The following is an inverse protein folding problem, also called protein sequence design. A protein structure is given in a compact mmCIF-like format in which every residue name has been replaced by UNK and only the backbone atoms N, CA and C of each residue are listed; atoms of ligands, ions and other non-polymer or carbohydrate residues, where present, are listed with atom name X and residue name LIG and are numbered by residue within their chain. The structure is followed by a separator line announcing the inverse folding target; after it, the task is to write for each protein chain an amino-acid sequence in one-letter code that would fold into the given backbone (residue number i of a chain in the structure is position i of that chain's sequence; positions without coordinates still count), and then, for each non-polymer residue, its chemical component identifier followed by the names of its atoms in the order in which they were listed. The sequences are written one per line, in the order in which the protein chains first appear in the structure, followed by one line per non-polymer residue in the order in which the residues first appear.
data_IF_725406632832
#
_entry.id   IF_725406632832
#
_cell.length_a   1.000
_cell.length_b   1.000
_cell.length_c   1.000
_cell.angle_alpha   90.00
_cell.angle_beta   90.00
_cell.angle_gamma   90.00
#
_symmetry.space_group_name_H-M   'P 1'
#
loop_
_entity.id
_entity.type
_entity.pdbx_description
1 polymer ?
#
# COMPACT_ATOMS: atom_id res chain seq x y z
N UNK A 1 -2.29 39.48 -0.35
CA UNK A 1 -2.90 38.31 0.72
C UNK A 1 -3.08 36.78 0.71
N UNK A 2 -2.00 36.44 1.97
CA UNK A 2 -1.72 35.38 2.46
C UNK A 2 -3.13 34.46 3.38
N UNK A 3 -3.72 33.93 2.74
CA UNK A 3 -4.45 33.33 3.83
C UNK A 3 -3.60 31.97 4.11
N UNK A 4 -3.24 32.48 5.54
CA UNK A 4 -2.95 31.74 6.64
C UNK A 4 -4.17 30.35 6.81
N UNK A 5 -3.24 29.22 5.81
CA UNK A 5 -3.46 27.81 6.26
C UNK A 5 -3.56 27.64 7.81
N UNK A 6 -4.75 27.46 8.23
CA UNK A 6 -4.89 27.02 9.66
C UNK A 6 -4.85 25.71 9.44
N UNK A 7 -4.03 25.15 9.04
CA UNK A 7 -3.71 23.53 10.32
C UNK A 7 -4.17 23.75 10.96
N UNK A 8 -4.41 22.50 11.88
CA UNK A 8 -4.28 22.18 13.27
C UNK A 8 -2.83 23.03 13.73
N UNK A 9 -2.48 24.05 14.26
CA UNK A 9 -1.29 24.54 14.44
C UNK A 9 -1.23 23.87 15.97
N UNK A 10 -0.33 22.31 15.54
CA UNK A 10 -0.09 21.55 16.38
C UNK A 10 1.23 22.34 17.35
N UNK A 11 1.05 22.84 18.47
CA UNK A 11 1.90 23.65 19.18
C UNK A 11 3.32 23.03 18.79
N UNK A 12 4.48 24.24 18.81
CA UNK A 12 5.76 23.30 18.47
C UNK A 12 6.29 22.47 19.35
N UNK A 13 5.98 22.46 20.76
CA UNK A 13 5.88 21.61 22.10
C UNK A 13 4.96 20.48 21.45
N UNK A 14 4.45 19.73 20.35
CA UNK A 14 3.56 18.43 20.42
C UNK A 14 3.80 17.92 19.61
N UNK A 15 4.86 16.86 19.53
CA UNK A 15 5.10 16.15 18.66
C UNK A 15 3.76 14.83 17.77
N UNK A 16 4.25 15.19 16.62
CA UNK A 16 3.05 14.34 15.75
C UNK A 16 3.07 13.47 15.75
N UNK A 17 2.05 13.00 15.86
CA UNK A 17 2.54 11.17 16.10
C UNK A 17 1.54 10.48 15.03
N UNK A 18 2.14 9.32 14.26
CA UNK A 18 1.17 8.59 13.38
C UNK A 18 1.22 7.58 14.14
N UNK A 19 0.35 6.36 13.32
CA UNK A 19 0.42 4.71 14.11
C UNK A 19 0.00 3.98 12.91
N UNK A 20 -0.16 2.91 13.04
CA UNK A 20 -0.52 1.57 12.34
C UNK A 20 -1.70 0.98 13.26
N UNK A 21 -2.73 0.73 13.06
CA UNK A 21 -3.44 0.02 13.49
C UNK A 21 -3.46 -1.74 12.85
N UNK A 22 -3.33 -2.92 13.29
CA UNK A 22 -3.95 -3.76 12.68
C UNK A 22 -4.34 -5.17 13.94
N UNK A 23 -4.67 -6.48 13.36
CA UNK A 23 -4.51 -7.29 14.42
C UNK A 23 -4.49 -8.64 13.69
N UNK A 24 -2.81 -9.20 14.55
CA UNK A 24 -2.31 -8.73 14.73
C UNK A 24 -1.37 -7.86 14.39
N UNK A 25 -0.90 -6.68 14.67
CA UNK A 25 0.08 -5.58 14.19
C UNK A 25 1.37 -6.11 14.49
N UNK A 26 1.42 -7.48 14.98
CA UNK A 26 3.16 -8.08 15.33
C UNK A 26 3.51 -8.25 13.71
N UNK A 27 5.02 -8.30 13.24
CA UNK A 27 5.11 -8.56 11.77
C UNK A 27 5.41 -7.11 10.98
N UNK A 28 4.51 -6.31 11.52
CA UNK A 28 4.33 -5.05 10.59
C UNK A 28 5.91 -4.43 10.83
N UNK A 29 6.57 -4.10 9.46
CA UNK A 29 7.63 -3.46 9.19
C UNK A 29 7.70 -1.50 9.57
N UNK A 30 6.11 -1.38 9.51
CA UNK A 30 5.84 -0.13 8.84
C UNK A 30 6.66 1.14 10.25
N UNK A 31 6.48 0.44 10.85
CA UNK A 31 7.18 1.61 12.45
C UNK A 31 8.25 1.81 11.94
N UNK A 32 8.56 0.49 12.07
CA UNK A 32 10.91 0.06 12.27
C UNK A 32 11.06 1.28 11.17
N UNK A 33 10.51 1.25 9.71
CA UNK A 33 10.85 2.01 8.58
C UNK A 33 10.77 3.60 8.37
N UNK A 34 9.49 3.58 8.76
CA UNK A 34 8.82 4.99 9.01
C UNK A 34 9.80 5.60 10.38
N UNK A 35 9.97 5.36 11.15
CA UNK A 35 11.02 6.18 12.11
C UNK A 35 12.29 6.33 12.16
N UNK A 36 12.72 5.68 11.00
CA UNK A 36 13.80 5.73 10.03
C UNK A 36 14.24 6.59 9.38
N UNK A 37 13.06 6.98 8.65
CA UNK A 37 12.67 7.96 7.54
C UNK A 37 12.38 9.49 8.31
N UNK A 38 11.66 9.18 9.38
CA UNK A 38 11.59 10.50 10.01
C UNK A 38 13.05 10.64 10.72
N UNK A 39 13.54 9.92 11.06
CA UNK A 39 14.95 10.51 11.65
C UNK A 39 15.74 11.08 10.68
N UNK A 40 16.01 10.51 9.64
CA UNK A 40 16.65 10.77 8.31
C UNK A 40 16.26 12.11 7.88
N UNK A 41 14.69 12.47 7.95
CA UNK A 41 14.50 13.70 7.74
C UNK A 41 14.46 15.26 8.59
N UNK A 42 15.15 14.72 9.89
CA UNK A 42 15.09 15.37 10.68
C UNK A 42 13.93 15.81 11.25
N UNK A 43 12.74 15.46 11.15
CA UNK A 43 11.78 15.52 12.09
C UNK A 43 11.27 14.51 13.59
N UNK A 44 11.21 15.53 13.83
CA UNK A 44 10.91 15.40 15.70
C UNK A 44 9.73 14.36 16.00
N UNK A 45 9.26 13.66 15.09
CA UNK A 45 7.67 12.87 14.94
C UNK A 45 7.72 11.64 15.60
N UNK A 46 6.74 11.02 16.21
CA UNK A 46 6.41 9.59 16.05
C UNK A 46 5.37 8.35 14.95
N UNK A 47 5.95 7.46 15.20
CA UNK A 47 5.45 6.43 14.75
C UNK A 47 5.16 5.20 15.66
N UNK A 48 4.07 4.66 16.06
CA UNK A 48 3.42 3.67 16.51
C UNK A 48 2.41 2.50 15.97
N UNK A 49 2.58 1.39 16.71
CA UNK A 49 1.74 0.52 16.25
C UNK A 49 0.68 -0.19 17.36
N UNK A 50 -0.46 -0.16 17.15
CA UNK A 50 -1.45 -0.11 17.86
C UNK A 50 -1.89 -1.92 17.09
N UNK A 51 -1.99 -2.90 18.21
CA UNK A 51 -2.70 -3.73 18.20
C UNK A 51 -4.19 -3.79 18.56
N UNK A 52 -4.84 -3.74 17.92
CA UNK A 52 -7.01 -3.46 18.21
C UNK A 52 -6.87 -4.31 17.56
N UNK A 53 -8.36 -5.01 18.67
CA UNK A 53 -9.38 -6.11 18.27
C UNK A 53 -10.21 -5.80 16.95
N UNK A 54 -10.78 -6.47 16.05
CA UNK A 54 -12.12 -6.32 15.10
C UNK A 54 -12.86 -5.66 15.62
N UNK A 55 -13.22 -5.49 17.53
CA UNK A 55 -14.22 -5.48 17.73
C UNK A 55 -14.34 -4.21 18.69
N UNK A 56 -13.32 -3.41 18.48
CA UNK A 56 -12.74 -2.53 19.21
C UNK A 56 -12.25 -1.22 18.10
N UNK A 57 -12.14 -1.49 16.76
CA UNK A 57 -11.93 -0.82 15.75
C UNK A 57 -12.09 0.25 15.51
N UNK A 58 -13.85 0.68 15.59
CA UNK A 58 -14.34 1.60 15.18
C UNK A 58 -14.01 2.68 16.45
N UNK A 59 -14.40 1.96 18.03
CA UNK A 59 -13.57 3.26 19.38
C UNK A 59 -11.95 3.98 18.42
N UNK A 60 -11.09 2.47 18.18
CA UNK A 60 -9.77 2.88 18.07
C UNK A 60 -9.45 3.86 16.89
N UNK A 61 -10.31 4.01 15.65
CA UNK A 61 -10.20 4.92 14.72
C UNK A 61 -10.71 6.19 15.55
N UNK A 62 -11.93 6.46 16.22
CA UNK A 62 -12.85 7.65 16.74
C UNK A 62 -11.77 8.01 17.65
N UNK A 63 -11.00 7.05 18.56
CA UNK A 63 -10.07 7.59 19.77
C UNK A 63 -9.00 8.52 18.81
N UNK A 64 -8.13 7.56 17.66
CA UNK A 64 -7.11 8.29 17.51
C UNK A 64 -7.12 9.72 16.64
N UNK A 65 -8.48 10.15 15.90
CA UNK A 65 -8.84 10.87 15.60
C UNK A 65 -8.53 11.82 16.84
N UNK A 66 -9.94 11.49 17.43
CA UNK A 66 -9.74 12.86 18.91
C UNK A 66 -8.82 13.16 19.60
N UNK A 67 -7.63 12.24 19.47
CA UNK A 67 -6.08 12.58 20.25
C UNK A 67 -5.40 13.59 19.26
N UNK A 68 -6.22 14.03 17.87
CA UNK A 68 -5.33 14.62 17.29
C UNK A 68 -3.98 13.88 16.57
N UNK A 69 -4.00 12.28 16.36
CA UNK A 69 -2.63 12.08 15.62
C UNK A 69 -2.79 12.76 14.38
N UNK A 70 -1.51 12.76 13.63
CA UNK A 70 -1.17 13.13 12.15
C UNK A 70 -1.70 12.55 10.91
N UNK A 71 -1.73 11.34 11.02
CA UNK A 71 -2.42 10.24 10.22
C UNK A 71 -2.30 8.20 10.63
N UNK A 72 -2.81 7.93 9.97
CA UNK A 72 -3.13 6.47 10.47
C UNK A 72 -3.19 5.47 9.18
N UNK A 73 -1.96 4.60 9.40
CA UNK A 73 -2.13 3.31 8.49
C UNK A 73 -2.88 2.21 9.25
N UNK A 74 -3.61 1.30 8.21
CA UNK A 74 -3.98 -0.14 8.14
C UNK A 74 -3.68 -0.98 7.99
N UNK A 75 -3.21 -2.02 8.75
CA UNK A 75 -3.22 -3.55 8.44
C UNK A 75 -4.29 -3.97 8.60
N UNK A 76 -4.35 -5.78 8.09
CA UNK A 76 -5.28 -6.29 7.86
C UNK A 76 -5.77 -6.71 9.83
N UNK A 77 -6.89 -7.11 10.16
CA UNK A 77 -8.11 -7.28 8.88
C UNK A 77 -8.95 -5.83 9.02
N UNK A 78 -8.66 -4.77 8.73
CA UNK A 78 -9.32 -4.25 9.18
C UNK A 78 -9.94 -3.49 7.92
N UNK A 79 -9.31 -3.59 6.49
CA UNK A 79 -9.76 -2.98 5.18
C UNK A 79 -11.21 -2.77 4.46
N UNK A 80 -11.85 -3.38 5.08
CA UNK A 80 -13.50 -3.65 4.85
C UNK A 80 -14.26 -2.48 5.90
N UNK A 81 -13.81 -2.00 7.07
CA UNK A 81 -14.29 -1.30 8.46
C UNK A 81 -14.32 -0.16 7.86
N UNK A 82 -12.75 0.28 7.01
CA UNK A 82 -12.77 1.96 6.72
C UNK A 82 -13.32 2.52 6.32
N UNK A 83 -14.06 2.43 5.27
CA UNK A 83 -15.06 3.06 4.62
C UNK A 83 -15.77 3.83 5.36
N UNK A 84 -16.37 3.66 6.56
CA UNK A 84 -17.18 4.28 7.76
C UNK A 84 -16.42 5.08 8.49
N UNK A 85 -15.39 5.28 8.26
CA UNK A 85 -14.37 6.70 8.99
C UNK A 85 -13.70 7.33 8.29
N UNK A 86 -13.88 7.53 6.48
CA UNK A 86 -13.68 8.20 5.82
C UNK A 86 -14.88 9.96 5.64
N UNK A 87 -14.04 10.91 5.94
CA UNK A 87 -15.09 11.74 5.21
C UNK A 87 -15.00 12.25 4.25
N UNK A 88 -13.85 11.89 3.59
CA UNK A 88 -13.39 12.04 2.16
C UNK A 88 -12.86 11.13 1.47
N UNK A 89 -12.80 10.80 0.50
CA UNK A 89 -12.26 9.66 -0.55
C UNK A 89 -11.37 10.57 -1.13
N UNK A 90 -9.88 10.73 -1.30
CA UNK A 90 -9.17 11.37 -2.51
C UNK A 90 -9.50 11.75 -3.32
N UNK A 91 -9.73 12.63 -4.44
CA UNK A 91 -9.83 13.05 -5.73
C UNK A 91 -9.51 12.54 -6.92
N UNK A 92 -8.14 11.41 -6.68
CA UNK A 92 -7.66 10.84 -7.28
C UNK A 92 -7.98 9.15 -7.17
N UNK A 93 -8.56 8.42 -6.36
CA UNK A 93 -9.29 7.47 -5.89
C UNK A 93 -10.72 7.13 -6.65
N UNK A 94 -10.85 5.84 -6.89
CA UNK A 94 -12.11 5.15 -7.28
C UNK A 94 -13.18 5.69 -6.48
N UNK A 95 -14.54 5.37 -6.86
CA UNK A 95 -15.49 5.61 -6.00
C UNK A 95 -16.44 4.89 -4.70
N UNK A 96 -15.25 3.39 -4.87
CA UNK A 96 -15.01 2.51 -3.63
C UNK A 96 -13.82 2.18 -3.30
N UNK A 97 -13.10 3.01 -2.57
CA UNK A 97 -11.59 2.84 -2.22
C UNK A 97 -11.52 2.09 -1.57
N UNK A 98 -10.79 0.72 -1.98
CA UNK A 98 -9.86 0.08 -0.58
C UNK A 98 -8.72 1.04 0.51
N UNK A 99 -9.12 1.33 1.33
CA UNK A 99 -8.62 2.41 1.83
C UNK A 99 -7.28 1.69 3.32
N UNK A 100 -6.10 2.01 2.64
CA UNK A 100 -5.03 1.43 3.65
C UNK A 100 -4.54 2.96 4.73
N UNK A 101 -5.01 4.04 4.10
CA UNK A 101 -4.02 5.51 5.18
C UNK A 101 -5.49 6.42 5.24
N UNK A 102 -4.86 7.34 6.65
CA UNK A 102 -6.17 8.16 6.82
C UNK A 102 -4.73 9.09 7.18
N UNK A 103 -5.52 10.31 6.73
CA UNK A 103 -5.24 11.79 7.14
C UNK A 103 -5.97 12.54 7.55
N UNK A 104 -5.79 13.95 8.43
CA UNK A 104 -6.92 14.86 8.62
C UNK A 104 -6.22 16.29 7.55
N UNK A 105 -6.93 16.45 6.66
CA UNK A 105 -6.69 17.74 5.84
C UNK A 105 -8.43 18.48 5.66
N UNK A 106 -8.01 19.42 6.20
CA UNK A 106 -9.08 21.00 6.32
C UNK A 106 -9.95 20.54 7.09
N UNK A 107 -10.00 20.06 8.07
CA UNK A 107 -10.97 19.58 9.48
C UNK A 107 -11.30 18.39 9.12
N UNK A 108 -11.06 17.61 8.12
CA UNK A 108 -11.36 16.39 7.18
C UNK A 108 -10.75 15.06 7.15
N UNK A 109 -11.24 13.54 7.48
CA UNK A 109 -10.13 12.66 7.58
C UNK A 109 -10.21 12.37 6.20
N UNK A 110 -9.35 12.39 5.57
CA UNK A 110 -9.11 12.13 3.94
C UNK A 110 -8.41 10.72 3.99
N UNK A 111 -9.55 9.99 3.00
CA UNK A 111 -8.42 8.38 3.18
C UNK A 111 -7.67 8.03 1.68
N UNK A 112 -6.96 7.35 1.29
CA UNK A 112 -6.23 7.02 0.49
C UNK A 112 -5.37 5.29 0.58
N UNK A 113 -5.40 4.75 -0.85
CA UNK A 113 -4.82 3.27 -0.82
C UNK A 113 -3.35 3.73 -1.40
N UNK A 114 -2.75 3.83 -0.54
CA UNK A 114 -1.25 3.55 -1.04
C UNK A 114 -0.73 2.30 -1.43
N UNK A 115 -1.11 1.31 -1.24
CA UNK A 115 -0.96 -0.14 -1.88
C UNK A 115 -1.47 0.12 -3.59
N UNK A 116 -2.26 0.36 -3.68
CA UNK A 116 -2.71 0.42 -5.34
C UNK A 116 -2.17 1.56 -5.99
N UNK A 117 -1.95 2.62 -5.16
CA UNK A 117 -0.96 3.77 -6.10
C UNK A 117 0.46 3.54 -6.45
N UNK A 118 1.19 2.86 -5.47
CA UNK A 118 2.43 2.07 -5.16
C UNK A 118 2.48 1.26 -6.54
N UNK A 119 1.67 -0.02 -6.48
CA UNK A 119 1.90 -1.09 -7.12
C UNK A 119 1.85 -0.31 -9.06
N UNK A 120 0.71 0.51 -9.21
CA UNK A 120 0.79 1.46 -10.64
C UNK A 120 1.65 2.00 -10.44
N UNK A 121 2.50 2.57 -9.94
CA UNK A 121 3.96 3.56 -10.09
C UNK A 121 4.77 2.47 -10.60
N UNK A 122 5.12 1.19 -9.97
CA UNK A 122 6.26 0.65 -10.08
C UNK A 122 5.44 -0.29 -11.54
N UNK A 123 4.52 -0.42 -11.58
CA UNK A 123 4.16 -1.26 -12.88
C UNK A 123 4.46 -0.27 -14.00
N UNK A 124 3.69 0.93 -14.20
CA UNK A 124 4.02 1.88 -15.25
C UNK A 124 5.68 2.30 -15.30
N UNK A 125 6.50 2.03 -13.94
CA UNK A 125 7.80 2.31 -14.04
C UNK A 125 8.86 1.25 -15.18
N UNK A 126 8.24 0.37 -14.72
CA UNK A 126 8.48 -0.98 -15.55
C UNK A 126 8.30 -1.43 -16.81
N UNK A 127 7.05 -0.90 -17.40
CA UNK A 127 6.07 -1.45 -18.15
C UNK A 127 5.49 0.40 -18.49
N UNK A 128 5.77 1.04 -19.46
CA UNK A 128 5.63 2.10 -20.26
C UNK A 128 4.30 1.77 -20.80
N UNK A 129 3.24 2.55 -20.24
CA UNK A 129 1.78 2.19 -21.55
C UNK A 129 1.52 0.65 -20.77
N UNK A 130 1.34 -0.15 -20.05
CA UNK A 130 0.99 -1.28 -20.27
C UNK A 130 -0.16 -1.31 -20.95
N UNK A 131 -0.45 -2.68 -21.69
CA UNK A 131 -1.48 -3.13 -22.45
C UNK A 131 -2.90 -3.61 -21.67
N UNK A 132 -2.09 -4.34 -20.93
CA UNK A 132 -3.05 -5.39 -19.77
C UNK A 132 -2.97 -5.47 -18.50
N UNK A 133 -3.36 -5.77 -17.63
CA UNK A 133 -3.15 -5.97 -16.26
C UNK A 133 -3.95 -7.27 -15.75
N UNK A 134 -3.09 -8.57 -15.65
CA UNK A 134 -3.38 -9.46 -14.57
C UNK A 134 -3.38 -9.59 -13.56
N UNK A 135 -4.46 -9.92 -12.76
CA UNK A 135 -4.09 -9.88 -10.96
C UNK A 135 -4.46 -11.33 -10.62
N UNK A 136 -3.25 -11.94 -9.98
CA UNK A 136 -3.95 -13.07 -9.71
C UNK A 136 -4.65 -13.22 -8.13
N UNK A 137 -5.76 -13.59 -7.87
CA UNK A 137 -6.80 -13.77 -7.04
C UNK A 137 -7.30 -12.34 -6.63
N UNK A 138 -8.16 -13.18 -6.07
CA UNK A 138 -9.72 -11.88 -5.57
C UNK A 138 -9.66 -11.01 -4.41
N UNK A 139 -8.59 -11.27 -3.48
CA UNK A 139 -8.62 -10.89 -2.09
C UNK A 139 -8.98 -9.22 -2.00
N UNK A 140 -8.53 -8.55 -0.45
CA UNK A 140 -8.72 -7.53 -0.40
C UNK A 140 -7.55 -6.47 -1.13
N UNK A 141 -6.45 -6.82 -1.05
CA UNK A 141 -5.60 -6.13 -2.14
C UNK A 141 -5.88 -6.20 -3.46
N UNK A 142 -5.94 -7.50 -4.14
CA UNK A 142 -6.65 -7.42 -5.44
C UNK A 142 -7.38 -6.13 -5.79
N UNK A 143 -8.29 -6.31 -4.93
CA UNK A 143 -9.40 -5.59 -5.43
C UNK A 143 -9.08 -3.71 -5.28
N UNK A 144 -8.12 -3.53 -4.28
CA UNK A 144 -7.65 -2.57 -3.95
C UNK A 144 -6.81 -2.13 -5.22
N UNK A 145 -5.68 -2.83 -5.52
CA UNK A 145 -4.63 -2.45 -6.99
C UNK A 145 -5.92 -2.27 -8.03
N UNK A 146 -6.79 -3.29 -8.11
CA UNK A 146 -7.38 -3.24 -9.30
C UNK A 146 -8.81 -2.05 -9.76
N UNK A 147 -8.85 -1.12 -8.46
CA UNK A 147 -9.69 -0.08 -8.33
C UNK A 147 -8.58 1.55 -8.94
N UNK A 148 -7.39 1.03 -8.51
CA UNK A 148 -6.55 1.84 -8.96
C UNK A 148 -6.07 1.85 -9.89
N UNK A 149 -6.08 0.70 -11.04
CA UNK A 149 -5.88 0.63 -12.73
C UNK A 149 -6.92 1.30 -13.06
N UNK A 150 -8.11 0.78 -12.79
CA UNK A 150 -9.63 1.86 -12.97
C UNK A 150 -9.14 3.21 -13.44
N UNK A 151 -8.90 3.85 -12.71
CA UNK A 151 -8.76 5.56 -12.55
C UNK A 151 -7.78 5.69 -13.73
N UNK A 152 -7.02 4.80 -14.24
CA UNK A 152 -6.03 4.97 -15.53
C UNK A 152 -6.56 4.79 -16.82
N UNK A 153 -7.75 4.37 -16.51
CA UNK A 153 -8.75 3.72 -18.00
C UNK A 153 -7.84 2.03 -18.83
N UNK A 154 -7.11 1.31 -17.91
CA UNK A 154 -6.41 0.37 -17.97
C UNK A 154 -7.52 -1.17 -17.45
N UNK A 155 -7.35 -2.07 -18.76
CA UNK A 155 -7.83 -3.00 -18.36
C UNK A 155 -7.28 -3.45 -17.83
N UNK A 156 -7.85 -4.08 -16.53
CA UNK A 156 -7.41 -4.85 -15.16
C UNK A 156 -8.14 -6.20 -15.02
N UNK A 157 -7.83 -7.35 -15.19
CA UNK A 157 -8.30 -9.09 -15.38
C UNK A 157 -8.16 -9.74 -13.72
N UNK A 158 -8.96 -9.46 -12.61
CA UNK A 158 -8.62 -10.47 -11.90
C UNK A 158 -8.98 -12.10 -12.05
N UNK A 159 -8.42 -12.79 -12.19
CA UNK A 159 -8.35 -14.21 -12.04
C UNK A 159 -8.04 -14.89 -10.94
N UNK A 160 -8.55 -16.45 -11.22
CA UNK A 160 -8.61 -17.34 -10.30
C UNK A 160 -8.04 -18.69 -10.72
N UNK A 161 -7.97 -18.57 -12.35
CA UNK A 161 -6.72 -19.25 -13.20
C UNK A 161 -6.01 -18.47 -14.40
N UNK A 162 -5.15 -18.81 -14.80
CA UNK A 162 -4.03 -18.10 -15.30
C UNK A 162 -4.83 -18.43 -17.34
N UNK A 163 -5.01 -17.86 -18.01
CA UNK A 163 -5.15 -17.62 -19.29
C UNK A 163 -4.37 -17.04 -19.92
N UNK A 164 -2.96 -17.51 -19.78
CA UNK A 164 -1.55 -16.40 -20.19
C UNK A 164 -1.02 -17.00 -21.25
N UNK A 165 -1.98 -17.77 -22.02
CA UNK A 165 -1.04 -18.20 -23.52
C UNK A 165 -1.22 -17.01 -24.15
N UNK A 166 -2.11 -16.07 -23.53
CA UNK A 166 -1.28 -14.63 -25.37
C UNK A 166 -0.79 -13.49 -24.31
N UNK A 167 0.03 -13.80 -23.01
CA UNK A 167 0.81 -12.21 -22.64
C UNK A 167 2.08 -12.29 -23.53
N UNK A 168 2.11 -11.05 -23.58
CA UNK A 168 3.20 -10.19 -24.47
C UNK A 168 4.12 -9.21 -23.40
N UNK A 169 4.77 -8.66 -23.60
CA UNK A 169 5.63 -7.92 -23.12
C UNK A 169 5.17 -6.26 -22.52
N UNK A 170 3.80 -5.88 -23.09
CA UNK A 170 2.98 -5.08 -22.74
C UNK A 170 2.18 -5.48 -21.30
N UNK A 171 2.41 -6.66 -21.07
CA UNK A 171 1.50 -7.11 -20.11
C UNK A 171 1.98 -6.76 -18.78
N UNK A 172 1.49 -6.66 -17.45
CA UNK A 172 1.58 -6.79 -16.11
C UNK A 172 1.00 -7.86 -15.61
N UNK A 173 1.84 -8.70 -14.74
CA UNK A 173 1.40 -9.78 -13.85
C UNK A 173 1.26 -8.99 -12.23
N UNK A 174 0.09 -9.84 -11.67
CA UNK A 174 0.46 -9.52 -10.58
C UNK A 174 0.19 -10.41 -9.28
N UNK A 175 0.66 -10.43 -8.29
CA UNK A 175 0.65 -12.28 -7.58
C UNK A 175 -0.33 -11.51 -6.06
N UNK A 176 -1.30 -11.25 -5.90
CA UNK A 176 -1.88 -10.67 -5.06
C UNK A 176 -2.21 -11.67 -3.69
N UNK A 177 -3.59 -11.30 -2.96
CA UNK A 177 -3.92 -12.19 -2.13
C UNK A 177 -5.50 -13.09 -2.25
N UNK A 178 -6.17 -14.04 -1.79
CA UNK A 178 -7.15 -14.42 -2.00
C UNK A 178 -8.03 -14.28 -1.65
N UNK A 179 -9.38 -14.53 -1.53
CA UNK A 179 -10.31 -13.81 -0.82
C UNK A 179 -10.01 -14.19 0.77
N UNK A 180 -9.95 -14.71 1.23
CA UNK A 180 -9.11 -14.86 2.61
C UNK A 180 -8.53 -13.85 3.27
N UNK A 181 -7.75 -13.29 2.33
CA UNK A 181 -6.27 -12.40 2.92
C UNK A 181 -4.81 -13.12 2.91
N UNK A 182 -5.53 -14.55 2.36
CA UNK A 182 -3.74 -14.85 2.12
C UNK A 182 -3.52 -14.62 0.61
N UNK A 183 -1.61 -15.19 0.50
CA UNK A 183 -1.29 -15.63 -0.44
C UNK A 183 -1.91 -16.13 -1.59
N UNK A 184 -2.36 -15.60 -2.77
CA UNK A 184 -3.01 -16.67 -3.77
C UNK A 184 -2.21 -18.12 -4.04
N UNK A 185 -2.75 -19.37 -3.90
CA UNK A 185 -1.60 -20.33 -4.07
C UNK A 185 -1.30 -21.25 -5.57
N UNK A 186 -0.35 -20.44 -6.13
CA UNK A 186 0.37 -20.57 -7.36
C UNK A 186 0.49 -22.12 -7.47
N UNK A 187 0.52 -23.23 -6.55
CA UNK A 187 0.70 -24.53 -6.31
C UNK A 187 -0.42 -25.36 -7.77
N UNK A 188 0.01 -26.15 -8.82
CA UNK A 188 -1.02 -26.02 -9.65
C UNK A 188 -1.35 -25.25 -10.69
N UNK A 189 -0.94 -24.38 -10.73
CA UNK A 189 -1.47 -23.06 -11.96
C UNK A 189 0.09 -23.62 -13.11
N UNK A 190 -1.25 -22.92 -14.23
CA UNK A 190 0.22 -22.81 -15.11
C UNK A 190 0.58 -21.39 -15.46
N UNK A 191 1.76 -21.32 -14.55
CA UNK A 191 2.67 -19.92 -14.73
C UNK A 191 3.49 -19.38 -15.63
N UNK A 192 3.59 -20.88 -17.26
CA UNK A 192 4.86 -20.31 -17.97
C UNK A 192 4.28 -19.33 -18.86
N UNK A 193 3.14 -18.81 -18.82
CA UNK A 193 2.97 -17.90 -19.99
C UNK A 193 3.63 -16.28 -19.17
N UNK A 194 3.92 -16.60 -17.85
CA UNK A 194 4.01 -15.08 -17.26
C UNK A 194 5.66 -14.57 -17.78
N UNK A 195 6.51 -15.50 -18.19
CA UNK A 195 7.73 -15.91 -18.47
C UNK A 195 7.84 -14.56 -19.72
N UNK A 196 6.55 -14.42 -20.55
CA UNK A 196 6.17 -13.47 -21.84
C UNK A 196 6.26 -11.92 -21.20
N UNK A 197 5.02 -11.96 -20.21
CA UNK A 197 4.88 -10.55 -19.30
C UNK A 197 5.98 -9.48 -19.18
N UNK A 198 5.85 -8.09 -19.49
CA UNK A 198 6.86 -7.16 -19.38
C UNK A 198 7.31 -6.69 -17.52
N UNK A 199 6.59 -7.06 -16.68
CA UNK A 199 6.79 -6.93 -15.37
C UNK A 199 6.00 -8.01 -14.34
N UNK A 200 6.50 -8.72 -13.17
CA UNK A 200 5.55 -9.62 -12.18
C UNK A 200 6.10 -9.01 -11.24
N UNK A 201 4.72 -8.64 -10.29
CA UNK A 201 4.51 -8.06 -9.16
C UNK A 201 4.29 -9.48 -7.95
N UNK A 202 5.23 -9.25 -6.99
CA UNK A 202 5.07 -9.79 -5.84
C UNK A 202 5.05 -8.89 -4.69
N UNK A 203 3.44 -9.40 -3.70
CA UNK A 203 2.82 -8.98 -2.99
C UNK A 203 3.84 -9.33 -1.61
N UNK A 204 3.53 -10.90 -1.70
CA UNK A 204 4.26 -11.58 -0.54
C UNK A 204 5.36 -11.61 -0.41
N UNK A 205 5.92 -11.40 0.82
CA UNK A 205 7.23 -11.62 1.51
C UNK A 205 7.92 -13.10 1.86
N UNK A 206 6.60 -14.32 1.24
CA UNK A 206 6.72 -15.36 1.20
C UNK A 206 7.96 -15.76 0.11
N UNK A 207 8.43 -16.67 0.44
CA UNK A 207 9.86 -16.77 -0.58
C UNK A 207 9.37 -18.23 -1.35
N UNK A 208 8.33 -18.55 -1.78
CA UNK A 208 7.77 -20.05 -2.39
C UNK A 208 6.62 -20.48 -2.49
N UNK A 209 5.89 -20.27 -3.66
CA UNK A 209 6.31 -20.20 -5.29
C UNK A 209 5.80 -19.05 -5.39
N UNK A 210 6.73 -17.99 -6.15
CA UNK A 210 6.92 -16.56 -7.07
C UNK A 210 6.52 -17.00 -8.38
N UNK A 211 6.02 -15.98 -8.90
CA UNK A 211 6.24 -16.39 -10.39
C UNK A 211 7.14 -16.02 -11.26
N UNK A 212 7.41 -17.01 -12.20
CA UNK A 212 8.10 -16.94 -13.61
C UNK A 212 8.63 -16.28 -14.07
N UNK A 213 9.85 -15.49 -13.85
CA UNK A 213 10.38 -14.12 -14.48
C UNK A 213 11.09 -15.01 -16.22
N UNK A 214 10.48 -14.47 -17.22
CA UNK A 214 11.66 -14.46 -18.73
C UNK A 214 12.61 -13.69 -18.53
N UNK A 215 13.76 -13.99 -19.68
CA UNK A 215 14.93 -12.63 -19.07
C UNK A 215 14.55 -11.18 -19.49
N UNK A 216 13.61 -10.63 -20.27
CA UNK A 216 13.49 -9.48 -20.71
C UNK A 216 11.88 -8.94 -19.07
N UNK A 217 11.78 -9.95 -18.33
CA UNK A 217 10.86 -9.62 -17.68
C UNK A 217 11.15 -8.73 -16.13
N UNK A 218 10.60 -7.58 -15.89
CA UNK A 218 11.36 -6.96 -14.54
C UNK A 218 10.51 -7.75 -13.56
N UNK A 219 11.29 -7.85 -12.32
CA UNK A 219 10.43 -8.45 -11.19
C UNK A 219 10.12 -6.99 -10.15
N UNK A 220 8.98 -7.09 -9.82
CA UNK A 220 9.03 -6.07 -9.04
C UNK A 220 8.31 -6.76 -7.40
N UNK A 221 9.56 -6.90 -6.30
CA UNK A 221 9.33 -7.87 -5.46
C UNK A 221 8.25 -7.11 -4.29
N UNK A 222 7.70 -7.65 -3.04
CA UNK A 222 6.42 -7.07 -2.08
C UNK A 222 8.23 -6.33 -1.35
N UNK A 223 9.26 -6.26 -1.27
CA UNK A 223 9.90 -4.96 -0.67
C UNK A 223 9.89 -3.74 -1.57
N UNK A 224 9.83 -4.26 -2.64
CA UNK A 224 9.54 -2.67 -3.60
C UNK A 224 8.49 -2.03 -3.83
N UNK A 225 7.36 -2.86 -3.35
CA UNK A 225 6.14 -2.50 -2.63
C UNK A 225 6.17 -1.86 -1.49
N UNK A 226 6.56 -2.37 -0.53
CA UNK A 226 6.06 -1.86 0.68
C UNK A 226 7.45 -0.48 0.57
N UNK A 227 8.59 -0.60 0.28
CA UNK A 227 9.36 0.83 0.05
C UNK A 227 8.46 2.00 -0.71
N UNK A 228 8.07 1.61 -1.62
CA UNK A 228 6.83 2.64 -2.12
C UNK A 228 5.91 2.90 -1.51
N UNK A 229 5.08 2.07 -1.24
CA UNK A 229 3.84 2.25 -0.42
C UNK A 229 4.20 3.10 0.76
N UNK A 230 5.49 3.18 1.74
CA UNK A 230 5.87 3.73 2.94
C UNK A 230 6.29 5.20 2.54
N UNK A 231 7.02 5.41 1.44
CA UNK A 231 7.54 6.26 0.73
C UNK A 231 6.33 7.72 0.38
N UNK A 232 5.09 6.98 -0.12
CA UNK A 232 3.79 7.34 -0.70
C UNK A 232 3.29 8.28 0.50
N UNK A 233 3.23 7.19 1.75
CA UNK A 233 2.54 7.69 2.94
C UNK A 233 3.02 8.38 3.52
N UNK A 234 4.65 8.36 3.83
CA UNK A 234 5.54 9.23 4.40
C UNK A 234 5.39 10.83 3.93
N UNK A 235 5.22 11.02 2.49
CA UNK A 235 5.07 12.08 1.62
C UNK A 235 3.74 12.94 1.73
N UNK A 236 2.66 12.02 1.77
CA UNK A 236 0.75 12.50 2.19
C UNK A 236 0.80 12.86 3.60
N UNK A 237 1.61 12.45 4.48
CA UNK A 237 2.02 13.23 6.04
C UNK A 237 2.64 14.35 6.59
N UNK A 238 3.76 14.18 5.78
CA UNK A 238 4.43 15.20 6.42
C UNK A 238 4.64 16.19 5.22
N UNK A 239 4.58 15.74 3.64
CA UNK A 239 4.84 16.77 3.03
C UNK A 239 6.05 16.85 2.56
N UNK A 240 6.85 16.13 3.12
CA UNK A 240 8.43 15.48 2.24
C UNK A 240 8.55 14.47 1.94
N UNK A 241 9.18 14.12 0.83
CA UNK A 241 9.97 12.94 0.42
C UNK A 241 10.87 12.14 1.08
N UNK A 242 10.44 10.56 1.49
CA UNK A 242 10.78 9.94 1.98
C UNK A 242 12.55 9.00 1.73
N UNK A 243 13.23 8.83 1.67
CA UNK A 243 14.28 8.43 0.71
C UNK A 243 14.41 6.96 0.36
N UNK A 244 14.26 6.25 -0.42
CA UNK A 244 13.92 4.85 -0.71
C UNK A 244 15.03 4.05 -0.39
N UNK A 245 16.34 4.45 -0.31
CA UNK A 245 17.47 3.61 0.28
C UNK A 245 17.16 3.56 2.31
N UNK A 246 16.68 4.63 2.06
CA UNK A 246 16.43 4.54 3.82
C UNK A 246 15.29 3.08 4.41
N UNK A 247 14.33 3.72 3.54
CA UNK A 247 13.23 2.48 3.70
C UNK A 247 13.37 0.86 3.21
N UNK A 248 14.01 0.82 2.23
CA UNK A 248 14.78 -0.77 1.97
C UNK A 248 15.52 -1.13 3.06
N UNK A 249 16.68 -0.41 3.28
CA UNK A 249 17.09 -0.58 4.17
C UNK A 249 16.74 -0.90 5.84
N UNK A 250 15.76 -0.66 5.95
CA UNK A 250 15.06 -0.71 7.46
C UNK A 250 14.01 -1.92 7.18
N UNK A 251 13.47 -1.98 5.32
CA UNK A 251 12.45 -2.86 5.58
C UNK A 251 13.24 -4.65 5.93
N UNK A 252 14.52 -4.45 4.94
CA UNK A 252 15.48 -5.62 5.12
C UNK A 252 16.36 -5.99 5.90
N UNK A 253 16.44 -5.17 7.43
CA UNK A 253 17.04 -5.40 8.10
C UNK A 253 15.94 -5.87 9.08
N UNK A 254 14.75 -5.24 9.21
CA UNK A 254 13.17 -6.00 9.89
C UNK A 254 12.79 -7.36 9.82
N UNK A 255 12.96 -7.86 8.63
CA UNK A 255 12.52 -9.26 8.02
C UNK A 255 13.36 -9.84 7.58
N UNK A 256 14.92 -9.48 7.82
CA UNK A 256 15.94 -10.46 8.03
C UNK A 256 16.78 -11.01 5.93
N UNK A 257 16.40 -9.85 5.74
CA UNK A 257 16.96 -10.66 3.96
C UNK A 257 17.88 -10.15 3.51
#
# INVERSE_FOLDING_TARGET
MQESNNFMAVHPAIQPTLCVIGFPVAGNAMQFATERALTEAGLDWKFVSFNVSPDDFDEAVRGAKALGLAGLAFAAPFETQLANHVDRIDPDQPPNPWIDFLQPNQGRWVGSNQLGRAVVELVCQAVPEPTEVVILGDGPQARGIASHFATKSLACQMVDHLPLEHLDSGAAVIHADASDGAPFPLNGLETAGCQSAGCCVELSLDTAPQLPLGPQSIAISAVDVLVRRFANGFCDWTGLPAQPSTLREAIEEYFEL
#
